data_IF_855860000757
#
_entry.id   IF_855860000757
#
_cell.length_a   1.000
_cell.length_b   1.000
_cell.length_c   1.000
_cell.angle_alpha   90.00
_cell.angle_beta   90.00
_cell.angle_gamma   90.00
#
_symmetry.space_group_name_H-M   'P 1'
#
loop_
_entity.id
_entity.type
_entity.pdbx_description
1 polymer ?
#
# COMPACT_ATOMS: atom_id res chain seq x y z
N UNK A 1 -23.98 -3.89 7.81
CA UNK A 1 -23.38 -3.47 9.06
C UNK A 1 -21.97 -2.80 9.22
N UNK A 2 -22.15 -2.22 10.47
CA UNK A 2 -21.43 -0.89 10.25
C UNK A 2 -20.10 -1.56 11.04
N UNK A 3 -18.53 -1.73 10.29
CA UNK A 3 -17.71 -2.45 10.45
C UNK A 3 -16.80 -1.75 11.96
N UNK A 4 -17.15 -0.42 11.93
CA UNK A 4 -16.58 -0.21 12.57
C UNK A 4 -16.39 -0.63 14.59
N UNK A 5 -17.33 -1.50 14.55
CA UNK A 5 -17.64 -2.16 15.54
C UNK A 5 -16.90 -3.49 16.05
N UNK A 6 -15.76 -3.41 15.19
CA UNK A 6 -15.11 -4.89 15.02
C UNK A 6 -13.56 -3.86 15.36
N UNK A 7 -13.54 -3.25 14.79
CA UNK A 7 -12.43 -1.92 15.63
C UNK A 7 -12.47 -1.15 16.55
N UNK A 8 -13.38 -1.05 17.33
CA UNK A 8 -13.57 0.04 18.55
C UNK A 8 -14.35 -1.17 19.33
N UNK A 9 -14.12 -1.07 21.03
CA UNK A 9 -12.40 -0.06 21.27
C UNK A 9 -10.89 -0.92 20.65
N UNK A 10 -11.17 -1.78 20.52
CA UNK A 10 -10.17 -2.52 20.46
C UNK A 10 -10.28 -3.39 18.98
N UNK A 11 -9.55 -3.59 18.10
CA UNK A 11 -9.63 -4.56 17.19
C UNK A 11 -10.24 -6.00 17.10
N UNK A 12 -11.21 -6.41 16.59
CA UNK A 12 -11.28 -8.15 16.13
C UNK A 12 -10.74 -8.22 15.31
N UNK A 13 -9.40 -8.66 14.61
CA UNK A 13 -8.79 -8.49 13.66
C UNK A 13 -9.33 -10.14 12.50
N UNK A 14 -9.25 -10.84 13.36
CA UNK A 14 -9.58 -12.38 13.03
C UNK A 14 -11.27 -12.10 12.21
N UNK A 15 -11.83 -11.56 12.89
CA UNK A 15 -13.19 -11.17 12.59
C UNK A 15 -13.56 -10.26 11.58
N UNK A 16 -12.38 -9.10 11.49
CA UNK A 16 -12.76 -8.33 10.78
C UNK A 16 -12.15 -8.86 9.09
N UNK A 17 -11.53 -9.76 9.38
CA UNK A 17 -10.59 -10.28 8.67
C UNK A 17 -11.41 -10.75 7.84
N UNK A 18 -12.12 -12.16 8.14
CA UNK A 18 -13.46 -12.56 7.64
C UNK A 18 -14.14 -12.15 7.38
N UNK A 19 -15.02 -11.08 7.72
CA UNK A 19 -15.84 -10.27 6.73
C UNK A 19 -15.37 -9.33 5.78
N UNK A 20 -14.14 -9.07 5.86
CA UNK A 20 -13.76 -8.17 4.62
C UNK A 20 -13.46 -9.47 3.13
N UNK A 21 -13.26 -10.31 3.47
CA UNK A 21 -12.45 -11.60 2.50
C UNK A 21 -14.40 -11.86 1.69
N UNK A 22 -15.42 -11.84 2.54
CA UNK A 22 -16.26 -12.25 2.43
C UNK A 22 -17.28 -10.87 1.55
N UNK A 23 -16.47 -9.94 1.44
CA UNK A 23 -17.05 -8.88 1.01
C UNK A 23 -16.68 -9.04 -0.37
N UNK A 24 -16.95 -8.47 -1.87
CA UNK A 24 -16.91 -8.03 -2.77
C UNK A 24 -16.20 -6.73 -2.85
N UNK A 25 -15.42 -6.93 -4.19
CA UNK A 25 -14.65 -5.56 -4.21
C UNK A 25 -15.02 -4.42 -3.82
N UNK A 26 -16.28 -3.36 -4.43
CA UNK A 26 -17.16 -2.21 -4.31
C UNK A 26 -17.36 -1.93 -2.42
N UNK A 27 -18.15 -3.20 -1.68
CA UNK A 27 -18.37 -3.35 -0.62
C UNK A 27 -17.39 -2.99 0.06
N UNK A 28 -15.61 -3.83 0.08
CA UNK A 28 -14.50 -3.94 0.88
C UNK A 28 -13.94 -2.63 0.54
N UNK A 29 -13.99 -2.04 -0.73
CA UNK A 29 -13.14 -0.76 -0.79
C UNK A 29 -14.22 0.45 -0.27
N UNK A 30 -15.56 0.62 -0.32
CA UNK A 30 -16.12 1.18 0.56
C UNK A 30 -15.96 1.19 2.52
N UNK A 31 -16.02 0.24 2.71
CA UNK A 31 -15.82 0.14 3.70
C UNK A 31 -14.35 0.76 3.98
N UNK A 32 -13.27 0.40 3.67
CA UNK A 32 -11.85 0.79 4.04
C UNK A 32 -11.56 2.33 4.02
N UNK A 33 -12.84 2.97 2.91
CA UNK A 33 -12.53 4.50 2.83
C UNK A 33 -13.31 5.35 4.12
N UNK A 34 -14.34 4.54 4.59
CA UNK A 34 -14.64 4.96 6.34
C UNK A 34 -13.87 5.22 6.94
N UNK A 35 -12.76 4.19 7.45
CA UNK A 35 -11.82 4.44 8.20
C UNK A 35 -11.14 5.38 8.43
N UNK A 36 -11.42 6.22 9.97
CA UNK A 36 -10.69 7.01 9.78
C UNK A 36 -9.28 7.12 10.57
N UNK A 37 -8.83 8.07 10.88
CA UNK A 37 -7.31 8.41 11.54
C UNK A 37 -7.18 7.11 12.93
N UNK A 38 -7.76 7.31 13.75
CA UNK A 38 -7.84 6.67 14.96
C UNK A 38 -8.03 5.27 14.91
N UNK A 39 -9.05 4.93 13.64
CA UNK A 39 -9.24 3.59 13.39
C UNK A 39 -7.64 3.19 12.34
N UNK A 40 -7.31 3.69 11.81
CA UNK A 40 -5.83 3.04 11.24
C UNK A 40 -4.85 2.96 12.07
N UNK A 41 -4.74 3.78 13.50
CA UNK A 41 -3.50 3.83 13.83
C UNK A 41 -3.85 2.28 14.57
N UNK A 42 -5.05 2.04 15.57
CA UNK A 42 -4.82 0.33 15.95
C UNK A 42 -5.30 -0.20 15.17
N UNK A 43 -5.68 -0.50 13.80
CA UNK A 43 -5.70 -1.82 12.59
C UNK A 43 -3.94 -1.84 12.80
N UNK A 44 -3.07 -0.59 12.54
CA UNK A 44 -1.77 -0.68 12.42
C UNK A 44 -1.23 -1.86 13.04
N UNK A 45 -1.21 -1.12 14.31
CA UNK A 45 -1.01 -1.65 15.51
C UNK A 45 -1.30 -3.05 16.21
N UNK A 46 -2.50 -3.26 15.77
CA UNK A 46 -3.28 -4.80 15.95
C UNK A 46 -2.49 -5.70 15.03
N UNK A 47 -2.42 -4.95 13.83
CA UNK A 47 -1.24 -6.28 12.56
C UNK A 47 -0.65 -6.50 12.93
N UNK A 48 0.38 -6.29 13.91
CA UNK A 48 1.63 -6.97 13.97
C UNK A 48 2.13 -8.24 14.45
N UNK A 49 2.22 -8.95 13.09
CA UNK A 49 2.34 -10.47 13.16
C UNK A 49 1.32 -11.44 13.01
N UNK A 50 -0.08 -10.74 12.75
CA UNK A 50 -1.38 -10.85 12.72
C UNK A 50 -1.91 -11.77 10.93
N UNK A 51 -1.08 -11.09 10.09
CA UNK A 51 -0.84 -11.97 8.78
C UNK A 51 -0.12 -11.40 8.32
N UNK A 52 1.09 -12.83 7.75
CA UNK A 52 2.09 -12.63 6.79
C UNK A 52 1.98 -11.99 5.53
N UNK A 53 2.11 -10.64 4.95
CA UNK A 53 2.02 -10.62 3.43
C UNK A 53 3.69 -11.39 3.04
N UNK A 54 2.91 -11.53 1.73
CA UNK A 54 4.39 -11.56 1.03
C UNK A 54 3.90 -10.89 -0.20
N UNK A 55 5.20 -10.84 -1.63
CA UNK A 55 4.94 -10.28 -2.67
C UNK A 55 3.22 -10.42 -3.69
N UNK A 56 2.76 -11.78 -3.42
CA UNK A 56 1.66 -12.23 -4.03
C UNK A 56 0.87 -11.97 -3.34
N UNK A 57 0.72 -10.98 -2.09
CA UNK A 57 -0.67 -10.11 -1.76
C UNK A 57 -0.76 -9.05 -2.75
N UNK A 58 0.56 -8.55 -3.02
CA UNK A 58 0.07 -6.88 -4.29
C UNK A 58 0.21 -7.68 -5.70
N UNK A 59 1.32 -8.46 -5.73
CA UNK A 59 0.76 -8.91 -7.25
C UNK A 59 0.69 -10.24 -7.27
N UNK A 60 -0.98 -11.38 -7.65
CA UNK A 60 -0.42 -12.11 -7.54
C UNK A 60 0.28 -12.90 -8.34
N UNK A 61 0.34 -14.38 -7.76
CA UNK A 61 1.58 -15.34 -8.69
C UNK A 61 1.11 -15.56 -10.13
N UNK A 62 0.15 -15.79 -10.58
CA UNK A 62 -0.23 -15.96 -11.89
C UNK A 62 -0.67 -14.78 -12.61
N UNK A 63 -0.38 -13.82 -12.55
CA UNK A 63 -0.57 -12.20 -12.71
C UNK A 63 0.87 -12.56 -13.97
N UNK A 64 1.04 -12.11 -15.09
CA UNK A 64 2.15 -12.41 -15.99
C UNK A 64 2.85 -10.57 -15.29
N UNK A 65 4.72 -10.55 -16.08
CA UNK A 65 5.19 -9.26 -15.62
C UNK A 65 4.61 -8.81 -16.51
N UNK A 66 4.72 -7.16 -15.74
CA UNK A 66 4.70 -5.94 -16.58
C UNK A 66 3.04 -5.56 -16.84
N UNK A 67 1.99 -6.39 -15.78
CA UNK A 67 0.48 -6.69 -15.88
C UNK A 67 0.25 -5.76 -14.52
N UNK A 68 -0.28 -4.62 -14.98
CA UNK A 68 -0.87 -3.41 -13.47
C UNK A 68 -1.64 -4.29 -12.95
N UNK A 69 -1.32 -4.17 -11.17
CA UNK A 69 -2.57 -4.67 -10.09
C UNK A 69 -2.87 -3.07 -9.64
N UNK A 70 -3.77 -3.21 -9.43
CA UNK A 70 -4.88 -1.51 -8.43
C UNK A 70 -4.98 -1.94 -7.27
N UNK A 71 -3.98 -1.22 -6.16
CA UNK A 71 -4.28 -0.78 -5.03
C UNK A 71 -5.01 0.19 -4.89
N UNK A 72 -5.77 0.41 -4.17
CA UNK A 72 -7.44 1.48 -3.92
C UNK A 72 -6.57 1.87 -2.48
N UNK A 73 -6.16 3.14 -2.28
CA UNK A 73 -5.79 3.81 -0.62
C UNK A 73 -6.83 4.96 -0.32
N UNK A 74 -6.47 4.69 1.47
CA UNK A 74 -7.01 5.56 1.85
C UNK A 74 -6.20 6.18 2.93
N UNK A 75 -5.78 7.86 2.89
CA UNK A 75 -4.70 7.96 3.60
C UNK A 75 -5.73 8.31 5.21
N UNK A 76 -4.70 8.49 6.30
CA UNK A 76 -4.86 9.08 7.36
C UNK A 76 -4.91 10.59 7.94
N UNK A 77 -4.24 11.39 6.54
CA UNK A 77 -4.15 12.31 6.59
C UNK A 77 -5.82 13.54 6.01
N UNK A 78 -5.97 14.51 6.43
CA UNK A 78 -6.79 15.03 6.26
C UNK A 78 -7.24 15.44 4.53
N UNK A 79 -6.23 15.74 3.55
CA UNK A 79 -5.98 16.19 2.35
C UNK A 79 -5.37 14.89 1.70
N UNK A 80 -5.92 15.08 0.15
CA UNK A 80 -5.67 13.72 -0.43
C UNK A 80 -5.79 12.61 -0.13
N UNK A 81 -7.03 12.40 0.28
CA UNK A 81 -7.73 11.21 0.66
C UNK A 81 -7.90 10.12 0.44
N UNK A 82 -7.88 9.83 -0.80
CA UNK A 82 -7.68 8.58 -1.41
C UNK A 82 -6.74 8.79 -2.78
N UNK A 83 -6.14 7.60 -3.19
CA UNK A 83 -4.95 7.55 -3.70
C UNK A 83 -5.07 5.97 -4.85
N UNK A 84 -4.47 5.79 -5.37
CA UNK A 84 -3.68 4.71 -5.86
C UNK A 84 -2.45 4.25 -5.92
N UNK A 85 -2.21 2.84 -4.85
CA UNK A 85 -0.70 2.36 -5.76
C UNK A 85 -0.97 1.22 -6.75
N UNK A 86 -0.28 1.38 -7.58
CA UNK A 86 -0.02 0.52 -8.52
C UNK A 86 1.35 0.16 -8.97
N UNK A 87 0.87 -1.43 -8.92
CA UNK A 87 2.22 -2.63 -8.75
C UNK A 87 2.55 -3.63 -10.29
N UNK A 88 3.34 -3.93 -10.58
CA UNK A 88 3.77 -5.33 -11.15
C UNK A 88 4.87 -5.92 -11.14
N UNK A 89 5.07 -6.81 -11.36
CA UNK A 89 6.15 -7.91 -11.26
C UNK A 89 7.20 -7.12 -12.45
N UNK A 90 8.45 -7.29 -12.18
CA UNK A 90 9.58 -7.00 -13.32
C UNK A 90 9.43 -7.55 -14.75
N UNK A 91 9.60 -6.68 -15.60
CA UNK A 91 10.10 -7.85 -17.01
C UNK A 91 10.95 -8.93 -17.11
N UNK A 92 11.95 -8.71 -16.44
CA UNK A 92 12.56 -9.86 -15.85
C UNK A 92 11.88 -10.98 -14.77
N UNK A 93 11.64 -12.56 -15.32
CA UNK A 93 10.70 -13.04 -14.43
C UNK A 93 11.61 -13.48 -13.43
N UNK A 94 13.15 -13.44 -13.73
CA UNK A 94 14.25 -14.26 -12.95
C UNK A 94 14.43 -13.64 -11.91
N UNK A 95 13.71 -11.79 -11.45
CA UNK A 95 13.81 -10.96 -10.57
C UNK A 95 11.98 -11.45 -9.64
N UNK A 96 12.04 -12.57 -8.68
CA UNK A 96 11.17 -12.70 -8.12
C UNK A 96 11.01 -12.48 -6.34
N UNK A 97 11.86 -11.43 -6.12
CA UNK A 97 12.10 -10.95 -4.86
C UNK A 97 11.95 -9.50 -4.90
N UNK A 98 11.12 -8.69 -6.35
CA UNK A 98 11.05 -7.55 -5.85
C UNK A 98 9.72 -7.12 -6.75
N UNK A 99 9.02 -6.28 -6.09
CA UNK A 99 7.79 -5.85 -7.36
C UNK A 99 8.13 -3.79 -7.44
N UNK A 100 7.75 -3.59 -8.81
CA UNK A 100 7.74 -2.18 -9.03
C UNK A 100 6.36 -1.48 -8.94
N UNK A 101 6.31 -0.23 -8.41
CA UNK A 101 5.23 0.45 -8.48
C UNK A 101 5.02 2.16 -8.74
N UNK A 102 4.27 2.67 -8.70
CA UNK A 102 3.89 4.21 -8.74
C UNK A 102 3.15 4.46 -7.66
N UNK A 103 2.44 6.01 -7.71
CA UNK A 103 1.52 6.29 -6.96
C UNK A 103 0.79 7.19 -8.28
N UNK A 104 -0.34 6.19 -8.53
CA UNK A 104 -1.48 7.18 -9.08
C UNK A 104 -2.30 8.24 -8.36
N UNK A 105 -2.13 9.79 -8.47
CA UNK A 105 -3.41 10.28 -7.61
C UNK A 105 -3.44 11.66 -8.14
N UNK A 106 -4.35 12.72 -8.07
CA UNK A 106 -4.69 13.99 -8.90
C UNK A 106 -3.49 14.62 -8.63
N UNK A 107 -2.93 14.54 -7.60
CA UNK A 107 -1.50 16.01 -7.57
C UNK A 107 -0.03 15.61 -8.43
N UNK A 108 -0.08 14.33 -8.96
CA UNK A 108 1.01 13.76 -9.55
C UNK A 108 2.27 14.95 -10.62
N UNK A 109 1.09 15.51 -11.17
CA UNK A 109 1.43 16.77 -11.77
C UNK A 109 2.49 18.28 -10.99
N UNK A 110 2.56 17.78 -9.64
CA UNK A 110 3.08 18.84 -8.76
C UNK A 110 4.46 17.58 -8.01
N UNK A 111 3.73 16.62 -7.88
CA UNK A 111 4.53 15.37 -7.03
C UNK A 111 5.77 14.93 -7.61
N UNK A 112 4.76 14.44 -9.21
CA UNK A 112 5.56 13.11 -9.66
C UNK A 112 4.81 12.33 -9.19
N UNK A 113 5.07 11.00 -9.78
CA UNK A 113 4.63 9.70 -9.94
C UNK A 113 4.91 9.09 -8.29
N UNK A 114 5.98 9.07 -7.83
CA UNK A 114 6.61 8.51 -6.50
C UNK A 114 6.62 7.30 -7.05
N UNK A 115 7.59 7.15 -7.80
CA UNK A 115 7.99 4.90 -7.85
C UNK A 115 8.50 4.29 -6.91
N UNK A 116 8.24 3.41 -6.52
CA UNK A 116 8.80 2.63 -5.44
C UNK A 116 9.15 1.00 -6.06
N UNK A 117 10.19 0.71 -4.78
CA UNK A 117 10.15 -0.73 -5.32
C UNK A 117 9.54 -0.86 -4.07
N UNK A 118 9.12 -2.29 -4.37
CA UNK A 118 8.38 -3.17 -3.21
C UNK A 118 9.18 -4.77 -2.73
N UNK A 119 9.54 -5.16 -1.08
CA UNK A 119 10.84 -5.96 -1.12
C UNK A 119 9.86 -6.78 0.17
N UNK A 120 10.76 -7.59 0.79
CA UNK A 120 10.28 -7.89 1.80
C UNK A 120 11.07 -7.02 3.26
N UNK A 121 10.10 -6.83 3.98
CA UNK A 121 10.89 -6.32 5.03
C UNK A 121 11.89 -6.80 5.74
N UNK A 122 13.01 -6.03 6.88
CA UNK A 122 13.45 -7.04 7.89
C UNK A 122 12.58 -7.83 8.80
N UNK A 123 11.41 -7.46 9.30
CA UNK A 123 10.65 -7.98 9.93
C UNK A 123 9.63 -8.39 9.24
N UNK A 124 9.70 -10.13 9.73
CA UNK A 124 9.24 -11.47 9.12
C UNK A 124 7.53 -11.09 9.34
N UNK A 125 7.09 -11.08 7.92
CA UNK A 125 5.61 -10.80 7.59
C UNK A 125 5.23 -9.58 7.10
N UNK A 126 5.97 -8.77 7.48
CA UNK A 126 5.88 -6.93 6.73
C UNK A 126 6.87 -6.67 5.26
N UNK A 127 5.89 -6.11 4.70
CA UNK A 127 7.18 -5.42 3.15
C UNK A 127 7.25 -4.25 3.57
N UNK A 128 8.02 -3.68 2.77
CA UNK A 128 8.34 -2.53 2.67
C UNK A 128 7.97 -2.14 1.31
N UNK A 129 7.53 -1.03 1.03
CA UNK A 129 7.35 -0.25 -0.11
C UNK A 129 8.53 1.01 0.33
N UNK A 130 9.57 1.01 -1.27
CA UNK A 130 10.57 2.10 -0.71
C UNK A 130 10.97 2.94 -1.69
N UNK A 131 10.95 4.21 -1.68
CA UNK A 131 11.11 5.12 -2.51
C UNK A 131 12.21 5.58 -2.75
N UNK A 132 13.35 4.98 -2.01
CA UNK A 132 14.51 5.28 -2.32
C UNK A 132 15.66 4.28 -3.66
N UNK A 133 14.81 3.42 -3.91
CA UNK A 133 15.20 2.32 -4.87
C UNK A 133 14.64 2.94 -6.36
N UNK A 134 15.45 2.77 -7.14
CA UNK A 134 15.40 3.25 -8.58
C UNK A 134 14.07 1.89 -9.51
N UNK A 135 13.24 2.66 -10.19
CA UNK A 135 12.59 1.51 -10.46
C UNK A 135 13.40 1.37 -12.22
N UNK A 136 14.03 0.41 -12.50
CA UNK A 136 15.00 0.69 -13.90
C UNK A 136 13.61 0.55 -15.07
N UNK A 137 12.49 0.01 -15.24
CA UNK A 137 11.45 -0.20 -15.97
C UNK A 137 9.90 -0.51 -15.34
N UNK A 138 9.19 -0.13 -16.53
CA UNK A 138 7.63 0.23 -16.00
C UNK A 138 7.12 -0.32 -17.30
N UNK A 139 5.55 -0.59 -17.19
CA UNK A 139 4.36 -1.06 -18.01
C UNK A 139 4.12 0.07 -19.17
N UNK A 140 3.92 0.26 -20.79
CA UNK A 140 4.05 1.41 -21.34
C UNK A 140 3.15 2.47 -20.73
N UNK A 141 2.13 2.02 -20.31
CA UNK A 141 1.00 2.88 -20.65
C UNK A 141 1.45 3.68 -18.64
N UNK A 142 2.10 2.76 -18.16
CA UNK A 142 2.30 4.02 -17.12
C UNK A 142 2.96 5.64 -17.54
N UNK A 143 2.98 6.24 -16.03
CA UNK A 143 3.78 7.96 -16.82
C UNK A 143 5.10 7.54 -16.83
N UNK A 144 5.99 8.45 -17.12
CA UNK A 144 7.52 8.85 -17.70
C UNK A 144 7.88 8.51 -15.58
N UNK A 145 9.25 7.75 -15.43
CA UNK A 145 9.74 7.48 -14.37
C UNK A 145 10.21 9.05 -14.16
N UNK A 146 10.20 9.51 -13.46
CA UNK A 146 10.79 10.48 -12.83
C UNK A 146 11.31 10.51 -11.49
N UNK A 147 12.71 10.60 -11.05
CA UNK A 147 13.30 10.87 -9.87
C UNK A 147 12.38 11.45 -8.86
N UNK A 148 12.18 10.70 -7.47
CA UNK A 148 11.12 10.62 -6.32
C UNK A 148 12.02 12.44 -5.47
N UNK A 149 13.16 12.72 -6.22
CA UNK A 149 14.07 13.90 -5.40
C UNK A 149 13.65 15.26 -6.17
N UNK A 150 13.07 15.20 -7.70
CA UNK A 150 12.61 16.28 -8.47
C UNK A 150 11.41 16.90 -7.83
N UNK A 151 11.25 18.08 -8.20
CA UNK A 151 9.71 18.60 -7.79
C UNK A 151 9.25 18.33 -6.73
N UNK A 152 8.49 18.62 -6.29
CA UNK A 152 7.66 18.44 -4.85
C UNK A 152 8.10 17.51 -4.08
N UNK A 153 8.45 16.34 -5.57
CA UNK A 153 8.62 14.72 -4.59
C UNK A 153 9.67 14.55 -3.71
N UNK A 154 10.66 15.54 -3.96
CA UNK A 154 11.88 15.88 -2.79
C UNK A 154 11.04 15.50 -1.18
N UNK A 155 10.08 16.22 -1.09
CA UNK A 155 9.49 16.63 -0.07
C UNK A 155 8.27 15.68 0.52
N UNK A 156 7.85 14.82 -0.33
CA UNK A 156 6.81 13.73 0.13
C UNK A 156 7.49 12.50 -0.14
N UNK A 157 8.41 11.43 -1.08
CA UNK A 157 8.96 10.07 -1.34
C UNK A 157 10.33 10.01 -1.15
N UNK A 158 11.07 11.61 -0.84
CA UNK A 158 12.38 11.66 -0.70
C UNK A 158 13.04 10.57 0.69
N UNK A 159 13.95 9.80 0.50
CA UNK A 159 14.21 9.09 1.93
C UNK A 159 12.90 8.32 2.71
N UNK A 160 12.06 7.64 2.07
CA UNK A 160 10.65 7.26 2.57
C UNK A 160 10.24 5.96 1.94
N UNK A 161 9.95 5.24 3.22
CA UNK A 161 9.91 3.73 3.03
C UNK A 161 8.38 3.88 3.71
N UNK A 162 7.05 3.03 3.40
CA UNK A 162 6.12 2.77 3.58
C UNK A 162 6.04 1.19 4.04
N UNK A 163 5.97 0.98 5.36
CA UNK A 163 5.85 -0.52 6.49
C UNK A 163 4.66 -0.96 6.24
N UNK A 164 4.36 -2.29 5.32
CA UNK A 164 2.85 -2.89 5.53
C UNK A 164 2.86 -3.65 6.19
N UNK A 165 1.56 -3.72 6.52
CA UNK A 165 0.87 -4.83 7.85
C UNK A 165 0.05 -5.88 6.87
N UNK A 166 -0.49 -6.61 7.44
CA UNK A 166 -1.78 -7.50 6.42
C UNK A 166 -2.54 -7.48 7.27
N UNK A 167 -3.98 -7.46 6.62
CA UNK A 167 -5.54 -7.66 7.61
C UNK A 167 -5.97 -8.36 7.18
N UNK A 168 -6.19 -8.71 5.87
CA UNK A 168 -7.13 -9.58 5.19
C UNK A 168 -6.28 -10.17 3.67
N UNK A 169 -7.11 -10.70 2.92
CA UNK A 169 -6.87 -11.34 1.37
C UNK A 169 -6.28 -10.16 0.65
N UNK A 170 -7.33 -8.83 0.80
CA UNK A 170 -6.87 -8.10 -0.06
C UNK A 170 -6.78 -6.37 0.65
N UNK A 171 -6.98 -6.61 1.69
CA UNK A 171 -6.70 -5.50 2.74
C UNK A 171 -5.38 -5.54 2.98
N UNK A 172 -4.36 -4.29 3.20
CA UNK A 172 -3.15 -4.12 3.96
C UNK A 172 -3.33 -2.82 4.73
N UNK A 173 -2.41 -2.38 5.28
CA UNK A 173 -2.18 -1.29 6.65
C UNK A 173 -0.79 -0.70 6.42
N UNK A 174 -1.12 0.57 6.31
CA UNK A 174 0.83 1.16 5.97
C UNK A 174 1.30 2.11 6.60
N UNK A 175 2.39 2.23 7.42
CA UNK A 175 2.80 3.07 8.18
C UNK A 175 4.30 3.75 7.51
N UNK A 176 4.27 5.15 6.92
CA UNK A 176 5.29 5.92 6.67
C UNK A 176 6.17 6.18 7.36
N UNK A 177 7.84 5.55 6.75
CA UNK A 177 8.58 6.06 7.77
C UNK A 177 9.28 6.82 6.74
N UNK A 178 10.55 7.44 7.18
CA UNK A 178 11.57 8.64 6.44
C UNK A 178 12.53 8.92 7.26
N UNK A 179 14.25 8.48 6.85
CA UNK A 179 15.28 8.74 7.19
C UNK A 179 14.93 7.65 8.29
N UNK A 180 14.28 6.81 8.52
CA UNK A 180 14.27 5.53 9.72
C UNK A 180 13.61 6.05 10.89
N UNK A 181 12.75 6.83 10.72
CA UNK A 181 11.82 7.58 11.21
C UNK A 181 10.47 7.61 11.32
N UNK A 182 9.34 6.70 11.92
CA UNK A 182 8.45 6.76 11.83
C UNK A 182 7.57 7.92 11.74
N UNK A 183 6.51 8.37 10.85
CA UNK A 183 6.05 9.40 10.68
C UNK A 183 4.44 9.05 11.08
N UNK A 184 3.48 10.27 11.37
CA UNK A 184 2.20 10.51 12.31
C UNK A 184 1.47 10.55 10.41
N UNK A 185 1.93 9.39 10.07
CA UNK A 185 1.07 9.10 8.39
C UNK A 185 0.24 7.50 8.18
N UNK A 186 -0.41 6.76 8.27
CA UNK A 186 -0.99 5.74 8.13
C UNK A 186 -1.76 6.12 6.34
N UNK A 187 -2.00 4.53 6.23
CA UNK A 187 -2.79 4.48 4.99
C UNK A 187 -3.42 3.14 4.69
N UNK A 188 -4.70 2.83 4.49
CA UNK A 188 -5.10 1.37 4.46
C UNK A 188 -5.00 1.28 2.60
N UNK A 189 -4.32 0.12 1.67
CA UNK A 189 -4.13 -0.14 1.04
C UNK A 189 -5.61 -1.68 0.88
N UNK A 190 -6.66 -1.69 -0.44
CA UNK A 190 -7.56 -2.52 -0.91
C UNK A 190 -7.01 -2.48 -2.89
N UNK A 191 -6.61 -4.04 -2.65
CA UNK A 191 -6.35 -4.83 -3.56
C UNK A 191 -7.71 -5.14 -4.59
N UNK A 192 -7.31 -4.21 -5.60
CA UNK A 192 -8.30 -4.49 -6.86
C UNK A 192 -8.12 -6.14 -7.00
N UNK A 193 -9.41 -6.95 -7.56
CA UNK A 193 -9.89 -8.21 -8.29
C UNK A 193 -9.49 -8.52 -9.87
#
# INVERSE_FOLDING_TARGET
MELSVLIDPVPDLPRLAEVLDELGHPARLDTIRRWDRAQQIKLYEAADGFKKLTLDDYVPSDKAPMIEVIHHGKNSLPAFNHFQKRFCKPGDATKTDTLYGYNHQSNAWATGPGYFAVKTADKDGEIDIDYRLTVPEKPSEWPEIIPNHDKLGRFVYEGMVDVMRGISKHVSIGRAKKKGKNMDAWFVLCREE
#
